data_IF_390980419861
#
_entry.id   IF_390980419861
#
_cell.length_a   1.000
_cell.length_b   1.000
_cell.length_c   1.000
_cell.angle_alpha   90.00
_cell.angle_beta   90.00
_cell.angle_gamma   90.00
#
_symmetry.space_group_name_H-M   'P 1'
#
loop_
_entity.id
_entity.type
_entity.pdbx_description
1 polymer ?
#
# COMPACT_ATOMS: atom_id res chain seq x y z
N UNK A 1 71.98 -1.81 -59.78
CA UNK A 1 70.87 -0.52 -59.98
C UNK A 1 69.96 -1.35 -61.42
N UNK A 2 68.71 -1.91 -60.82
CA UNK A 2 67.56 -1.10 -60.48
C UNK A 2 66.65 -2.03 -59.95
N UNK A 3 65.85 -2.19 -58.50
CA UNK A 3 64.61 -3.31 -58.27
C UNK A 3 63.17 -2.52 -58.66
N UNK A 4 62.37 -3.68 -58.83
CA UNK A 4 61.01 -3.12 -58.22
C UNK A 4 59.89 -4.28 -59.07
N UNK A 5 58.89 -4.76 -58.84
CA UNK A 5 58.41 -5.25 -57.60
C UNK A 5 57.13 -6.34 -57.94
N UNK A 6 56.95 -7.55 -57.55
CA UNK A 6 55.81 -7.94 -58.00
C UNK A 6 54.63 -7.49 -57.06
N UNK A 7 53.38 -7.64 -58.21
CA UNK A 7 52.31 -7.10 -57.98
C UNK A 7 51.52 -8.61 -57.23
N UNK A 8 51.04 -8.40 -55.72
CA UNK A 8 50.26 -9.95 -55.52
C UNK A 8 48.81 -9.73 -55.95
N UNK A 9 48.78 -11.08 -56.18
CA UNK A 9 46.99 -11.17 -56.80
C UNK A 9 46.80 -11.62 -55.21
N UNK A 10 45.20 -11.22 -54.89
CA UNK A 10 44.69 -11.36 -53.96
C UNK A 10 43.35 -12.63 -54.01
N UNK A 11 42.64 -13.37 -54.06
CA UNK A 11 42.02 -14.67 -54.03
C UNK A 11 40.75 -13.92 -53.65
N UNK A 12 39.45 -14.12 -54.61
CA UNK A 12 38.08 -13.48 -53.80
C UNK A 12 37.13 -13.81 -52.28
N UNK A 13 37.12 -12.90 -51.90
CA UNK A 13 36.30 -13.27 -50.56
C UNK A 13 34.71 -13.49 -51.29
N UNK A 14 34.10 -14.71 -50.84
CA UNK A 14 32.59 -14.54 -51.34
C UNK A 14 31.97 -14.14 -50.17
N UNK A 15 30.78 -13.46 -51.25
CA UNK A 15 30.31 -12.20 -50.35
C UNK A 15 29.32 -13.24 -49.62
N UNK A 16 28.61 -12.43 -48.10
CA UNK A 16 27.79 -13.10 -47.27
C UNK A 16 26.58 -13.33 -48.15
N UNK A 17 25.90 -14.82 -47.77
CA UNK A 17 24.87 -15.22 -48.62
C UNK A 17 23.32 -14.38 -47.15
N UNK A 18 22.63 -13.48 -48.38
CA UNK A 18 21.68 -12.80 -47.64
C UNK A 18 20.49 -13.69 -47.01
N UNK A 19 20.15 -13.85 -44.94
CA UNK A 19 18.98 -14.54 -45.47
C UNK A 19 18.05 -13.90 -45.37
N UNK A 20 17.00 -14.34 -46.12
CA UNK A 20 15.20 -13.51 -46.05
C UNK A 20 15.12 -13.92 -44.82
N UNK A 21 14.75 -13.31 -43.69
CA UNK A 21 14.04 -13.20 -42.61
C UNK A 21 12.39 -13.10 -43.21
N UNK A 22 11.77 -14.08 -43.14
CA UNK A 22 10.60 -14.03 -43.58
C UNK A 22 9.89 -13.61 -42.03
N UNK A 23 9.49 -12.28 -42.25
CA UNK A 23 8.78 -11.20 -40.81
C UNK A 23 7.35 -11.84 -40.63
N UNK A 24 7.51 -12.85 -39.51
CA UNK A 24 6.09 -13.16 -39.14
C UNK A 24 5.63 -12.25 -38.10
N UNK A 25 4.52 -11.87 -38.69
CA UNK A 25 3.13 -10.84 -38.11
C UNK A 25 3.42 -10.97 -36.89
N UNK A 26 3.40 -9.87 -35.69
CA UNK A 26 3.52 -9.74 -34.54
C UNK A 26 1.90 -9.82 -34.31
N UNK A 27 1.60 -11.01 -33.63
CA UNK A 27 0.59 -10.95 -33.06
C UNK A 27 0.16 -9.65 -32.83
N UNK A 28 -1.29 -9.46 -33.03
CA UNK A 28 -2.11 -8.53 -32.92
C UNK A 28 -2.04 -8.35 -31.39
N UNK A 29 -1.99 -7.73 -30.79
CA UNK A 29 -2.45 -7.53 -28.86
C UNK A 29 -3.50 -6.81 -29.35
N UNK A 30 -4.17 -7.60 -29.26
CA UNK A 30 -6.05 -6.75 -28.84
C UNK A 30 -5.62 -6.23 -27.57
N UNK A 31 -5.53 -4.43 -27.63
CA UNK A 31 -6.00 -3.80 -26.72
C UNK A 31 -7.11 -4.42 -25.63
N UNK A 32 -7.22 -5.01 -24.83
CA UNK A 32 -7.87 -5.15 -24.02
C UNK A 32 -9.20 -3.82 -23.50
N UNK A 33 -10.44 -3.32 -24.28
CA UNK A 33 -10.64 -2.43 -23.91
C UNK A 33 -10.81 -2.13 -22.25
N UNK A 34 -10.19 -0.99 -21.74
CA UNK A 34 -10.25 -1.12 -20.12
C UNK A 34 -11.41 -1.09 -19.27
N UNK A 35 -11.84 -2.38 -18.86
CA UNK A 35 -12.81 -2.67 -17.78
C UNK A 35 -13.24 -1.41 -17.28
N UNK A 36 -14.24 -0.72 -17.46
CA UNK A 36 -14.78 0.26 -17.28
C UNK A 36 -15.57 0.05 -15.83
N UNK A 37 -14.99 -0.24 -14.40
CA UNK A 37 -16.12 -0.38 -13.59
C UNK A 37 -16.74 0.33 -12.98
N UNK A 38 -17.97 0.10 -12.55
CA UNK A 38 -18.98 1.08 -12.00
C UNK A 38 -18.82 1.82 -10.41
N UNK A 39 -19.50 2.35 -10.72
CA UNK A 39 -19.06 3.25 -8.67
C UNK A 39 -19.64 2.21 -7.54
N UNK A 40 -20.23 1.62 -8.24
CA UNK A 40 -20.56 0.70 -6.75
C UNK A 40 -20.06 -0.59 -6.80
N UNK A 41 -19.38 -1.11 -7.91
CA UNK A 41 -18.24 -2.11 -7.45
C UNK A 41 -16.99 -1.75 -7.45
N UNK A 42 -16.34 -0.63 -7.72
CA UNK A 42 -15.47 0.20 -7.18
C UNK A 42 -15.62 0.29 -6.14
N UNK A 43 -16.73 1.10 -5.36
CA UNK A 43 -17.18 1.16 -3.46
C UNK A 43 -16.79 -0.21 -3.07
N UNK A 44 -17.67 -1.45 -3.52
CA UNK A 44 -18.05 -2.64 -3.04
C UNK A 44 -16.23 -2.92 -2.96
N UNK A 45 -15.25 -3.14 -3.70
CA UNK A 45 -14.40 -3.81 -3.80
C UNK A 45 -13.21 -2.42 -2.55
N UNK A 46 -12.87 -1.59 -2.77
CA UNK A 46 -12.61 -1.25 -1.65
C UNK A 46 -12.96 -1.07 -0.33
N UNK A 47 -13.91 -1.02 -0.05
CA UNK A 47 -14.58 -1.14 0.85
C UNK A 47 -14.40 -2.81 1.95
N UNK A 48 -14.33 -3.23 1.02
CA UNK A 48 -13.92 -5.02 1.15
C UNK A 48 -11.94 -5.03 1.74
N UNK A 49 -11.80 -4.10 0.87
CA UNK A 49 -9.77 -3.87 1.36
C UNK A 49 -9.67 -2.95 2.25
N UNK A 50 -10.62 -2.01 2.20
CA UNK A 50 -10.34 -1.20 4.02
C UNK A 50 -10.33 -2.21 4.76
N UNK A 51 -11.72 -3.12 5.06
CA UNK A 51 -11.62 -3.87 6.18
C UNK A 51 -10.59 -4.66 6.73
N UNK A 52 -10.52 -5.43 5.42
CA UNK A 52 -8.87 -6.32 5.45
C UNK A 52 -7.84 -5.67 6.28
N UNK A 53 -7.29 -4.21 5.42
CA UNK A 53 -6.59 -3.53 5.92
C UNK A 53 -6.88 -3.20 7.94
N UNK A 54 -7.43 -2.69 7.58
CA UNK A 54 -7.79 -2.25 9.31
C UNK A 54 -7.74 -3.85 10.39
N UNK A 55 -8.49 -4.69 9.85
CA UNK A 55 -8.28 -5.94 10.76
C UNK A 55 -6.74 -6.72 10.84
N UNK A 56 -6.09 -6.49 9.38
CA UNK A 56 -4.58 -6.83 9.11
C UNK A 56 -3.88 -5.91 10.05
N UNK A 57 -3.96 -4.65 9.93
CA UNK A 57 -3.29 -3.45 11.14
C UNK A 57 -3.22 -4.07 12.41
N UNK A 58 -4.69 -4.26 13.07
CA UNK A 58 -4.82 -5.13 14.38
C UNK A 58 -4.20 -5.90 14.19
N UNK A 59 -3.74 -7.06 13.70
CA UNK A 59 -3.59 -8.33 13.50
C UNK A 59 -2.04 -8.24 13.84
N UNK A 60 -1.12 -7.12 12.98
CA UNK A 60 0.30 -6.96 13.25
C UNK A 60 0.27 -6.39 14.83
N UNK A 61 0.02 -5.55 14.96
CA UNK A 61 0.32 -4.92 16.42
C UNK A 61 -0.27 -5.86 17.68
N UNK A 62 -1.44 -6.65 17.57
CA UNK A 62 -1.20 -7.73 18.92
C UNK A 62 -0.58 -8.84 18.10
N UNK A 63 0.39 -8.88 17.27
CA UNK A 63 1.25 -9.99 17.32
C UNK A 63 2.44 -9.79 17.75
N UNK A 64 2.61 -8.40 18.31
CA UNK A 64 4.00 -7.74 19.14
C UNK A 64 3.65 -8.65 20.28
N UNK A 65 4.83 -8.97 21.11
CA UNK A 65 4.92 -9.51 22.14
C UNK A 65 5.62 -8.89 22.97
N UNK A 66 6.38 -7.91 22.86
CA UNK A 66 7.56 -7.43 23.95
C UNK A 66 7.88 -5.68 23.65
N UNK A 67 8.19 -5.23 24.70
CA UNK A 67 8.62 -3.95 24.62
C UNK A 67 9.69 -3.76 23.46
N UNK A 68 10.78 -4.95 23.21
CA UNK A 68 12.20 -5.05 22.19
C UNK A 68 11.24 -5.44 20.88
N UNK A 69 10.12 -5.33 20.46
CA UNK A 69 9.77 -5.33 18.93
C UNK A 69 8.92 -3.95 18.95
N UNK A 70 8.53 -3.44 17.55
CA UNK A 70 8.24 -2.39 17.41
C UNK A 70 7.83 -2.83 15.48
N UNK A 71 7.01 -2.04 15.27
CA UNK A 71 6.46 -2.09 14.04
C UNK A 71 6.44 -0.57 13.60
N UNK A 72 7.86 -0.43 12.84
CA UNK A 72 7.88 1.27 12.35
C UNK A 72 7.77 1.48 11.26
N UNK A 73 7.45 0.55 10.31
CA UNK A 73 6.72 1.07 9.04
C UNK A 73 5.55 -0.14 8.28
N UNK A 74 4.31 0.47 8.03
CA UNK A 74 3.68 -0.74 7.45
C UNK A 74 2.75 0.52 6.37
N UNK A 75 2.51 -0.69 5.20
CA UNK A 75 1.75 -0.58 4.36
C UNK A 75 0.84 -1.67 3.52
N UNK A 76 -0.27 -1.14 3.83
CA UNK A 76 -0.97 -1.75 3.07
C UNK A 76 -2.20 -1.40 1.66
N UNK A 77 -1.65 -1.94 0.55
CA UNK A 77 -2.47 -1.19 -0.94
C UNK A 77 -2.95 -2.48 -0.71
N UNK A 78 -4.32 -2.47 -1.17
CA UNK A 78 -5.54 -3.49 -2.23
C UNK A 78 -4.71 -4.80 -2.08
N UNK A 79 -3.82 -5.43 -0.91
CA UNK A 79 -4.32 -6.76 -0.60
C UNK A 79 -2.51 -6.77 -0.43
N UNK A 80 -1.90 -5.99 -0.65
CA UNK A 80 -0.36 -6.41 -0.72
C UNK A 80 0.06 -5.88 0.74
N UNK A 81 0.78 -6.60 1.63
CA UNK A 81 1.21 -6.16 2.52
C UNK A 81 2.89 -5.38 2.75
N UNK A 82 3.15 -4.90 3.25
CA UNK A 82 4.88 -4.37 3.35
C UNK A 82 4.83 -3.66 4.81
N UNK A 83 5.48 -4.07 5.27
CA UNK A 83 6.36 -3.42 6.67
C UNK A 83 7.40 -3.69 7.26
N UNK A 84 7.84 -2.80 8.02
CA UNK A 84 9.27 -2.82 8.56
C UNK A 84 9.05 -3.10 10.51
N UNK A 85 9.78 -4.53 10.62
CA UNK A 85 10.12 -4.53 12.36
C UNK A 85 11.18 -4.70 12.55
N UNK A 86 11.43 -3.46 13.88
CA UNK A 86 12.36 -3.51 14.10
C UNK A 86 12.41 -4.05 15.77
N UNK A 87 13.59 -5.25 15.30
CA UNK A 87 13.47 -6.69 16.97
C UNK A 87 14.80 -6.64 17.38
N UNK A 88 15.06 -7.05 18.70
CA UNK A 88 16.16 -7.12 19.36
C UNK A 88 16.90 -8.18 19.05
N UNK A 89 16.69 -9.30 18.48
CA UNK A 89 16.63 -10.70 18.69
C UNK A 89 15.78 -11.67 17.03
N UNK A 90 16.49 -12.72 16.19
CA UNK A 90 15.53 -13.39 15.53
C UNK A 90 14.56 -14.00 16.18
N UNK A 91 14.40 -14.31 17.82
CA UNK A 91 13.86 -15.82 18.36
C UNK A 91 12.52 -14.28 18.42
N UNK A 92 12.62 -13.05 18.66
CA UNK A 92 11.60 -12.59 18.66
C UNK A 92 10.68 -12.52 17.13
N UNK A 93 11.91 -12.13 16.07
CA UNK A 93 10.81 -12.10 14.75
C UNK A 93 10.12 -13.72 14.47
N UNK A 94 10.47 -14.90 14.95
CA UNK A 94 9.81 -16.22 14.93
C UNK A 94 8.61 -16.20 16.28
N UNK A 95 8.98 -15.48 17.06
CA UNK A 95 7.79 -15.07 17.78
C UNK A 95 6.53 -14.65 17.13
N UNK A 96 6.94 -13.08 16.68
CA UNK A 96 5.72 -12.49 15.69
C UNK A 96 5.17 -13.34 14.37
N UNK A 97 6.05 -14.09 13.96
CA UNK A 97 5.73 -14.88 12.67
C UNK A 97 4.49 -16.18 13.44
N UNK A 98 5.11 -16.48 14.78
CA UNK A 98 4.13 -17.74 15.56
C UNK A 98 3.05 -17.28 16.19
N UNK A 99 2.97 -15.73 16.43
CA UNK A 99 2.00 -15.11 16.90
C UNK A 99 1.00 -14.95 15.96
N UNK A 100 1.40 -14.63 14.66
CA UNK A 100 0.68 -13.90 13.38
C UNK A 100 0.10 -14.78 12.81
N UNK A 101 0.44 -16.19 12.94
CA UNK A 101 -0.07 -17.74 12.25
C UNK A 101 -1.12 -18.20 12.92
N UNK A 102 -1.20 -17.76 14.28
CA UNK A 102 -1.82 -18.07 15.18
C UNK A 102 -3.41 -17.49 15.05
N UNK A 103 -3.40 -16.14 14.70
CA UNK A 103 -4.08 -15.35 14.35
C UNK A 103 -5.12 -15.29 12.57
N UNK A 104 -3.97 -15.62 11.89
CA UNK A 104 -4.30 -15.72 10.51
C UNK A 104 -3.54 -16.69 9.94
N UNK A 105 -3.75 -18.14 9.48
CA UNK A 105 -2.55 -19.43 9.26
C UNK A 105 -2.08 -18.85 7.72
N UNK A 106 -3.23 -18.06 7.51
CA UNK A 106 -3.00 -18.03 5.37
C UNK A 106 -2.38 -16.83 5.15
N UNK A 107 -1.71 -15.54 6.44
CA UNK A 107 -0.83 -14.74 6.24
C UNK A 107 0.51 -15.29 6.14
N UNK A 108 1.51 -14.94 5.30
CA UNK A 108 2.61 -15.26 4.89
C UNK A 108 3.95 -13.97 4.53
N UNK A 109 4.85 -13.77 5.43
CA UNK A 109 5.62 -13.06 5.22
C UNK A 109 6.84 -13.57 4.47
N UNK A 110 7.35 -13.33 3.56
CA UNK A 110 8.75 -12.96 2.74
C UNK A 110 9.76 -11.69 3.65
N UNK A 111 11.00 -12.20 3.95
CA UNK A 111 11.92 -11.54 4.41
C UNK A 111 12.33 -11.27 3.10
N UNK A 112 12.54 -9.78 2.92
CA UNK A 112 13.00 -8.84 2.01
C UNK A 112 14.28 -8.23 2.29
N UNK A 113 14.77 -8.22 3.72
CA UNK A 113 16.02 -7.65 4.19
C UNK A 113 15.86 -7.79 5.17
N UNK A 114 17.31 -8.12 5.92
CA UNK A 114 17.89 -7.79 7.51
C UNK A 114 19.05 -7.05 7.84
N UNK A 115 18.60 -6.02 8.35
CA UNK A 115 19.79 -4.86 8.68
C UNK A 115 20.16 -4.52 9.98
N UNK A 116 21.26 -4.84 10.28
CA UNK A 116 21.55 -4.39 11.97
C UNK A 116 21.94 -2.78 12.24
N UNK A 117 21.21 -2.19 13.25
CA UNK A 117 21.68 -0.79 13.23
C UNK A 117 21.85 -0.44 14.71
N UNK A 118 22.68 0.21 15.30
CA UNK A 118 23.10 0.63 16.42
C UNK A 118 22.45 1.45 17.69
N UNK A 119 21.27 1.47 18.11
CA UNK A 119 20.98 2.33 19.07
C UNK A 119 22.05 2.81 20.22
N UNK A 120 21.93 3.76 21.01
CA UNK A 120 23.17 4.47 21.87
C UNK A 120 23.15 3.29 22.80
N UNK A 121 22.19 2.60 23.09
CA UNK A 121 22.40 1.50 24.43
C UNK A 121 22.09 0.07 23.74
N UNK A 122 21.39 -0.27 22.40
CA UNK A 122 21.32 -1.62 21.90
C UNK A 122 21.67 -1.73 20.93
N UNK A 123 21.85 -3.18 20.11
CA UNK A 123 22.25 -3.44 18.60
C UNK A 123 20.12 -4.09 18.46
N UNK A 124 19.40 -3.61 17.17
CA UNK A 124 18.51 -3.43 16.85
C UNK A 124 18.69 -4.21 15.74
N UNK A 125 17.87 -5.02 15.08
CA UNK A 125 17.45 -5.12 13.51
C UNK A 125 16.43 -4.97 12.85
N UNK A 126 16.65 -4.27 12.20
CA UNK A 126 15.25 -3.81 10.92
C UNK A 126 15.32 -5.03 10.11
N UNK A 127 14.10 -5.48 9.69
CA UNK A 127 13.33 -6.59 8.92
C UNK A 127 12.63 -5.88 7.74
N UNK A 128 12.55 -6.11 6.72
CA UNK A 128 11.69 -5.81 6.18
C UNK A 128 11.31 -7.00 5.12
N UNK A 129 9.64 -6.68 5.45
CA UNK A 129 9.12 -7.85 5.31
C UNK A 129 7.61 -7.63 4.52
N UNK A 130 7.24 -8.32 3.19
CA UNK A 130 6.35 -8.46 2.48
C UNK A 130 5.46 -9.83 2.73
N UNK A 131 4.08 -9.47 2.27
CA UNK A 131 3.10 -10.64 2.42
C UNK A 131 1.72 -10.06 1.39
N UNK A 132 1.16 -11.30 0.78
CA UNK A 132 -0.43 -10.86 0.99
C UNK A 132 -1.30 -11.25 1.55
N UNK A 133 -2.60 -10.63 2.01
CA UNK A 133 -3.62 -10.21 2.98
C UNK A 133 -4.75 -9.79 1.33
N UNK A 134 -5.28 -10.88 1.49
CA UNK A 134 -6.80 -10.45 -0.01
C UNK A 134 -8.01 -9.89 1.23
N UNK A 135 -8.42 -8.69 0.31
CA UNK A 135 -9.54 -8.47 0.86
C UNK A 135 -10.48 -9.96 0.78
N UNK A 136 -11.26 -10.37 2.17
CA UNK A 136 -12.54 -11.16 2.43
C UNK A 136 -13.44 -10.62 2.71
N UNK A 137 -14.97 -10.81 2.11
CA UNK A 137 -16.06 -10.96 2.63
C UNK A 137 -16.70 -9.45 1.62
N UNK A 138 -17.80 -8.91 2.13
CA UNK A 138 -18.62 -8.31 1.48
C UNK A 138 -18.36 -6.59 2.73
N UNK A 139 -17.37 -5.50 2.26
CA UNK A 139 -17.61 -4.39 3.34
C UNK A 139 -19.06 -3.98 3.41
N UNK A 140 -19.34 -3.76 4.29
CA UNK A 140 -20.57 -3.42 5.24
C UNK A 140 -21.39 -2.06 4.13
N UNK A 141 -22.57 -2.26 3.76
CA UNK A 141 -23.27 -1.40 2.63
C UNK A 141 -24.23 -0.39 3.29
N UNK A 142 -24.24 -0.74 5.01
CA UNK A 142 -24.67 0.31 5.60
C UNK A 142 -24.12 2.02 6.33
N UNK A 143 -24.91 2.78 6.56
CA UNK A 143 -24.02 4.28 6.51
C UNK A 143 -24.74 5.09 6.04
N UNK A 144 -24.47 7.04 6.32
CA UNK A 144 -24.75 7.42 5.37
C UNK A 144 -23.47 8.08 4.52
N UNK A 145 -24.08 8.61 3.51
CA UNK A 145 -23.11 9.63 2.62
C UNK A 145 -22.73 10.34 2.70
N UNK A 146 -21.20 10.64 3.11
CA UNK A 146 -20.47 12.35 3.01
C UNK A 146 -20.65 12.76 2.07
N UNK A 147 -21.57 14.06 2.13
CA UNK A 147 -21.32 14.91 1.07
C UNK A 147 -19.87 15.87 1.22
N UNK A 148 -19.52 16.37 -0.07
CA UNK A 148 -18.63 16.67 -0.61
C UNK A 148 -18.13 18.48 0.34
N UNK A 149 -19.93 19.24 0.45
CA UNK A 149 -19.33 20.05 0.92
C UNK A 149 -19.26 20.07 2.33
N UNK A 150 -19.20 19.00 3.42
CA UNK A 150 -19.56 18.76 4.60
C UNK A 150 -17.96 18.02 4.55
N UNK A 151 -17.54 17.55 3.84
CA UNK A 151 -16.16 16.60 3.79
C UNK A 151 -15.45 16.99 5.07
N UNK A 152 -14.51 18.01 4.95
CA UNK A 152 -13.50 18.50 6.15
C UNK A 152 -14.27 18.71 7.30
N UNK A 153 -15.02 19.42 7.57
CA UNK A 153 -15.50 19.32 8.58
C UNK A 153 -15.77 18.10 9.21
N UNK A 154 -16.66 17.14 8.50
CA UNK A 154 -16.75 15.57 9.39
C UNK A 154 -15.89 14.56 9.48
N UNK A 155 -14.63 14.99 8.55
CA UNK A 155 -13.72 14.08 8.60
C UNK A 155 -12.98 14.68 9.69
N UNK A 156 -12.29 16.15 9.72
CA UNK A 156 -11.79 16.33 11.02
C UNK A 156 -12.58 16.29 12.06
N UNK A 157 -13.74 16.52 12.42
CA UNK A 157 -14.51 16.56 13.94
C UNK A 157 -14.35 14.85 14.06
N UNK A 158 -14.24 14.20 13.27
CA UNK A 158 -14.09 12.53 13.78
C UNK A 158 -13.24 12.24 14.12
N UNK A 159 -11.55 12.80 13.48
CA UNK A 159 -10.73 12.64 14.05
C UNK A 159 -9.99 13.37 15.00
N UNK A 160 -10.88 14.52 15.86
CA UNK A 160 -10.40 15.17 16.67
C UNK A 160 -11.38 14.80 18.02
N UNK A 161 -13.00 13.50 17.90
CA UNK A 161 -12.68 13.58 18.87
C UNK A 161 -12.41 11.97 19.26
N UNK A 162 -11.82 11.17 18.38
CA UNK A 162 -10.88 10.27 18.66
C UNK A 162 -9.59 10.24 19.60
N UNK A 163 -9.04 11.98 19.85
CA UNK A 163 -8.19 12.18 20.28
C UNK A 163 -6.82 12.46 19.26
N UNK A 164 -7.38 12.39 18.12
CA UNK A 164 -6.67 12.51 17.40
C UNK A 164 -6.06 13.92 16.66
N UNK A 165 -4.89 14.12 16.06
CA UNK A 165 -4.24 15.40 15.70
C UNK A 165 -4.21 14.89 14.15
N UNK A 166 -5.31 15.98 13.18
CA UNK A 166 -4.75 15.61 12.14
C UNK A 166 -3.56 16.66 11.62
N UNK A 167 -2.85 16.03 10.84
CA UNK A 167 -1.51 16.79 10.48
C UNK A 167 -1.69 17.25 8.72
N UNK A 168 -2.76 16.97 7.90
CA UNK A 168 -2.18 17.23 6.62
C UNK A 168 -4.45 16.22 6.46
N UNK A 169 -4.82 17.46 6.13
CA UNK A 169 -5.63 16.81 5.07
C UNK A 169 -5.91 17.34 3.43
N UNK A 170 -5.75 16.87 2.82
CA UNK A 170 -5.90 17.03 1.07
C UNK A 170 -6.85 16.41 -0.01
N UNK A 171 -7.96 17.03 -0.28
CA UNK A 171 -8.60 16.50 -1.15
C UNK A 171 -8.20 17.13 -2.65
N UNK A 172 -7.96 16.02 -3.51
CA UNK A 172 -7.70 15.95 -5.16
C UNK A 172 -9.36 16.28 -6.19
N UNK A 173 -8.73 17.35 -6.94
CA UNK A 173 -10.20 16.96 -7.79
C UNK A 173 -10.88 15.92 -7.88
N UNK A 174 -12.20 15.51 -8.26
CA UNK A 174 -13.24 14.44 -8.66
C UNK A 174 -12.31 14.21 -10.06
N UNK A 175 -12.52 13.01 -9.89
CA UNK A 175 -12.12 11.68 -11.09
C UNK A 175 -14.20 11.28 -11.60
N UNK A 176 -14.11 11.70 -12.77
CA UNK A 176 -15.36 11.16 -13.34
C UNK A 176 -15.45 9.50 -13.24
N UNK A 177 -16.17 8.77 -13.24
CA UNK A 177 -16.27 7.41 -13.47
C UNK A 177 -17.82 7.04 -13.97
N UNK A 178 -18.07 5.75 -14.34
CA UNK A 178 -19.31 4.86 -14.69
C UNK A 178 -20.11 5.06 -13.53
N UNK A 179 -21.02 6.17 -13.38
CA UNK A 179 -22.31 6.54 -12.68
C UNK A 179 -21.78 7.56 -11.55
N UNK A 180 -21.09 8.26 -12.02
CA UNK A 180 -20.82 9.37 -10.60
C UNK A 180 -19.39 9.38 -10.81
N UNK A 181 -18.87 9.89 -9.47
CA UNK A 181 -17.50 10.64 -9.53
C UNK A 181 -16.48 10.15 -7.89
N UNK A 182 -15.44 10.21 -8.49
CA UNK A 182 -14.51 9.54 -7.17
C UNK A 182 -13.86 10.65 -7.02
N UNK A 183 -13.71 11.03 -5.70
CA UNK A 183 -12.74 12.24 -5.18
C UNK A 183 -11.78 11.71 -4.08
N UNK A 184 -10.48 11.39 -4.79
CA UNK A 184 -9.57 10.66 -3.71
C UNK A 184 -9.02 11.87 -2.61
N UNK A 185 -8.63 11.51 -1.70
CA UNK A 185 -8.50 12.03 -0.19
C UNK A 185 -7.15 11.42 0.02
N UNK A 186 -6.24 12.53 0.85
CA UNK A 186 -4.81 11.90 1.79
C UNK A 186 -5.45 12.22 3.29
N UNK A 187 -5.37 11.82 4.29
CA UNK A 187 -5.68 11.82 5.48
C UNK A 187 -4.37 11.69 6.70
N UNK A 188 -3.37 12.43 6.85
CA UNK A 188 -2.65 12.24 7.68
C UNK A 188 -2.99 13.11 9.17
N UNK A 189 -3.22 11.51 9.81
CA UNK A 189 -3.02 11.88 11.06
C UNK A 189 -2.00 11.41 12.41
N UNK A 190 -2.34 12.15 13.63
CA UNK A 190 -0.94 11.58 14.75
C UNK A 190 -1.53 11.31 15.77
N UNK A 191 -1.89 10.13 17.03
CA UNK A 191 -2.07 10.21 17.89
C UNK A 191 -1.54 8.61 18.69
N UNK A 192 -2.53 8.28 19.78
CA UNK A 192 -2.48 6.50 19.92
C UNK A 192 -2.99 5.83 19.07
N UNK A 193 -2.13 5.17 18.95
CA UNK A 193 -2.43 3.30 17.77
C UNK A 193 -4.04 3.43 17.98
N UNK A 194 -4.26 3.15 19.17
CA UNK A 194 -5.43 2.73 19.71
C UNK A 194 -6.91 3.31 19.11
N UNK A 195 -6.61 4.73 19.09
CA UNK A 195 -7.82 5.89 18.75
C UNK A 195 -7.23 5.70 17.34
N UNK A 196 -6.56 5.76 16.62
CA UNK A 196 -6.41 5.60 14.95
C UNK A 196 -7.04 4.15 14.82
N UNK A 197 -6.79 3.02 15.30
CA UNK A 197 -7.95 2.16 14.92
C UNK A 197 -9.43 1.81 14.97
N UNK A 198 -9.80 2.75 16.26
CA UNK A 198 -11.08 3.47 16.41
C UNK A 198 -11.18 4.01 15.30
N UNK A 199 -10.55 5.21 14.63
CA UNK A 199 -11.14 6.10 13.73
C UNK A 199 -11.37 5.38 12.43
N UNK A 200 -10.46 4.24 11.91
CA UNK A 200 -11.03 4.14 10.60
C UNK A 200 -12.45 2.76 10.82
N UNK A 201 -12.18 2.25 11.74
CA UNK A 201 -13.74 1.75 12.15
C UNK A 201 -14.76 2.78 11.85
N UNK A 202 -14.66 3.62 12.90
CA UNK A 202 -15.90 4.43 12.64
C UNK A 202 -16.12 4.88 11.51
N UNK A 203 -14.84 5.56 10.59
CA UNK A 203 -15.15 6.02 9.07
C UNK A 203 -16.11 4.64 8.25
N UNK A 204 -15.57 3.60 8.32
CA UNK A 204 -15.92 2.80 7.63
C UNK A 204 -17.72 2.14 8.12
N UNK A 205 -17.66 2.67 8.82
CA UNK A 205 -19.07 2.17 10.14
C UNK A 205 -20.33 2.80 9.81
N UNK A 206 -19.58 4.14 9.80
CA UNK A 206 -20.36 5.64 9.78
C UNK A 206 -20.89 6.08 8.03
N UNK A 207 -19.95 6.21 7.22
CA UNK A 207 -20.06 6.42 6.00
C UNK A 207 -19.78 5.41 5.19
N UNK A 208 -21.26 4.88 4.05
CA UNK A 208 -21.25 3.96 3.20
C UNK A 208 -20.57 4.12 1.71
N UNK A 209 -20.25 5.26 1.60
CA UNK A 209 -19.67 5.59 -0.19
C UNK A 209 -18.18 6.07 0.35
N UNK A 210 -17.46 5.70 1.22
CA UNK A 210 -15.91 5.56 1.20
C UNK A 210 -15.44 4.43 1.00
N UNK A 211 -14.15 4.41 0.89
CA UNK A 211 -12.97 3.43 1.66
C UNK A 211 -11.72 4.02 1.46
N UNK A 212 -10.27 3.06 1.73
CA UNK A 212 -9.45 2.91 1.83
C UNK A 212 -8.72 2.49 0.70
N UNK A 213 -7.81 3.07 -0.53
CA UNK A 213 -7.31 2.75 -1.29
C UNK A 213 -5.62 2.28 -0.57
N UNK A 214 -5.43 2.89 0.08
CA UNK A 214 -3.89 2.64 1.08
C UNK A 214 -4.18 3.00 2.06
N UNK A 215 -3.38 2.56 3.60
CA UNK A 215 -2.95 2.49 4.99
C UNK A 215 -1.31 2.47 4.77
N UNK A 216 -0.91 3.58 4.83
CA UNK A 216 0.36 3.97 5.68
C UNK A 216 0.73 4.25 6.99
N UNK A 217 1.33 3.46 7.74
CA UNK A 217 1.79 3.86 9.03
C UNK A 217 3.33 3.97 9.27
N UNK A 218 3.40 4.43 9.69
CA UNK A 218 4.91 5.35 10.61
C UNK A 218 5.15 5.48 11.70
N UNK A 219 5.74 4.95 12.50
CA UNK A 219 6.54 5.42 14.22
C UNK A 219 7.16 6.58 13.79
N UNK A 220 7.31 7.82 14.68
CA UNK A 220 7.84 9.17 14.65
C UNK A 220 9.41 8.92 14.90
N UNK A 221 9.09 7.97 15.82
CA UNK A 221 10.39 7.97 17.32
C UNK A 221 11.28 6.41 17.33
N UNK A 222 12.22 6.13 16.69
CA UNK A 222 12.71 4.57 16.68
C UNK A 222 13.56 4.23 17.77
N UNK A 223 13.89 5.35 18.31
CA UNK A 223 14.86 5.56 19.86
C UNK A 223 13.84 4.59 20.72
N UNK A 224 12.84 4.51 21.18
CA UNK A 224 12.26 4.09 22.06
C UNK A 224 12.12 2.81 21.92
N UNK A 225 11.61 1.95 20.71
CA UNK A 225 10.48 1.21 20.05
C UNK A 225 9.26 1.46 20.68
N UNK A 226 8.83 2.80 21.02
CA UNK A 226 7.60 3.26 21.89
C UNK A 226 6.65 3.70 20.25
N UNK A 227 5.64 2.20 19.87
CA UNK A 227 4.71 1.84 18.91
C UNK A 227 3.35 2.93 19.25
N UNK A 228 3.54 3.46 20.91
CA UNK A 228 1.97 3.47 21.41
C UNK A 228 1.54 4.85 20.38
N UNK A 229 2.40 6.03 20.28
CA UNK A 229 2.41 6.90 19.18
C UNK A 229 2.85 6.45 17.74
N UNK A 230 1.54 6.86 16.51
CA UNK A 230 1.97 6.43 15.67
C UNK A 230 1.51 7.75 14.39
N UNK A 231 2.31 7.81 13.08
CA UNK A 231 1.60 8.90 11.84
C UNK A 231 1.09 7.79 11.76
N UNK A 232 -0.62 8.62 10.90
CA UNK A 232 -0.96 7.41 10.19
C UNK A 232 -1.43 7.99 8.60
N UNK A 233 -0.87 7.50 7.41
CA UNK A 233 -1.35 8.21 6.54
C UNK A 233 -2.56 7.42 5.88
N UNK A 234 -3.88 8.40 5.28
CA UNK A 234 -4.72 7.29 4.83
C UNK A 234 -4.91 8.02 3.56
N UNK A 235 -4.88 6.70 1.91
CA UNK A 235 -5.87 7.11 0.96
C UNK A 235 -7.20 6.59 0.73
N UNK A 236 -7.81 7.72 0.68
CA UNK A 236 -9.03 7.43 0.99
C UNK A 236 -10.18 8.11 -0.39
N UNK A 237 -10.55 6.73 -0.98
CA UNK A 237 -11.65 7.25 -2.25
C UNK A 237 -12.92 7.03 -1.49
N UNK A 238 -13.45 8.80 -1.61
CA UNK A 238 -15.15 9.04 -1.73
C UNK A 238 -15.97 8.85 -3.15
N UNK A 239 -17.02 8.29 -2.59
CA UNK A 239 -17.65 8.01 -4.07
C UNK A 239 -18.70 9.08 -4.15
N UNK A 240 -19.42 9.56 -5.18
CA UNK A 240 -20.74 10.49 -5.06
C UNK A 240 -21.33 10.80 -6.43
N UNK A 241 -22.53 10.79 -6.69
CA UNK A 241 -23.15 11.20 -7.85
C UNK A 241 -23.38 12.29 -7.99
N UNK A 242 -22.94 13.16 -7.28
CA UNK A 242 -23.18 14.83 -7.53
C UNK A 242 -21.81 15.42 -6.46
N UNK A 243 -21.40 16.47 -7.64
CA UNK A 243 -20.60 17.41 -7.44
C UNK A 243 -20.99 18.48 -7.33
N UNK A 244 -21.78 19.07 -6.32
CA UNK A 244 -22.43 20.13 -5.84
C UNK A 244 -21.33 20.89 -4.91
N UNK A 245 -20.56 21.59 -5.28
CA UNK A 245 -19.49 22.75 -4.04
C UNK A 245 -20.00 23.71 -4.23
N UNK A 246 -21.17 24.05 -2.85
CA UNK A 246 -21.49 25.81 -2.71
C UNK A 246 -20.84 26.64 -2.75
#
# INVERSE_FOLDING_TARGET
LTTQKPTKVSPKVPAPEEITKTEEPAPEVTEKEPTVMTVAEALKFQRAYSVAGARLLTQLFDALSDENMALSFFVYDKGTVSLELLVSSDNLLSTFNLNLRKKNPQLQFRVLDKSDFKLPDRTVRRVLLTGTFPAEGVGKTTGKDLELAQLKSEITKLVETQGLLVKELSISPAVAVTGGYLVPLSLKVYGRRDNVFHLVQNMLDNYRNMGFSRLVSAVKQLRELDDEYITMVFDIDLFTTELSVS
#
